data_IF_157389993650
#
_entry.id   IF_157389993650
#
_cell.length_a   1.000
_cell.length_b   1.000
_cell.length_c   1.000
_cell.angle_alpha   90.00
_cell.angle_beta   90.00
_cell.angle_gamma   90.00
#
_symmetry.space_group_name_H-M   'P 1'
#
loop_
_entity.id
_entity.type
_entity.pdbx_description
1 polymer ?
#
# COMPACT_ATOMS: atom_id res chain seq x y z
N UNK A 1 -28.71 23.96 77.60
CA UNK A 1 -29.84 23.15 77.37
C UNK A 1 -29.81 22.59 75.93
N UNK A 2 -30.06 20.91 75.92
CA UNK A 2 -29.19 19.84 75.30
C UNK A 2 -29.71 19.93 73.66
N UNK A 3 -28.96 19.70 72.47
CA UNK A 3 -27.86 18.34 72.61
C UNK A 3 -28.25 17.25 72.86
N UNK A 4 -27.85 15.80 71.82
CA UNK A 4 -26.45 15.90 71.84
C UNK A 4 -26.80 15.54 70.14
N UNK A 5 -26.15 14.67 69.35
CA UNK A 5 -25.06 14.28 69.50
C UNK A 5 -24.21 13.97 68.07
N UNK A 6 -23.02 13.00 68.45
CA UNK A 6 -22.02 12.15 67.62
C UNK A 6 -22.48 10.78 66.56
N UNK A 7 -21.67 10.50 65.54
CA UNK A 7 -20.83 10.48 65.37
C UNK A 7 -20.49 9.25 64.50
N UNK A 8 -19.24 8.90 63.31
CA UNK A 8 -17.97 9.69 63.07
C UNK A 8 -17.16 8.88 62.17
N UNK A 9 -16.14 9.34 62.01
CA UNK A 9 -15.14 8.88 60.40
C UNK A 9 -13.54 7.78 61.74
N UNK A 10 -13.47 6.74 60.70
CA UNK A 10 -11.96 7.05 60.04
C UNK A 10 -11.81 5.99 58.70
N UNK A 11 -10.82 6.91 57.94
CA UNK A 11 -9.64 5.98 57.07
C UNK A 11 -8.70 6.50 57.55
N UNK A 12 -7.41 6.14 57.71
CA UNK A 12 -6.98 5.22 55.95
C UNK A 12 -6.16 3.80 57.08
N UNK A 13 -5.47 2.93 55.90
CA UNK A 13 -4.44 2.17 56.23
C UNK A 13 -4.01 1.06 55.31
N UNK A 14 -2.88 1.11 54.35
CA UNK A 14 -2.33 -0.19 53.70
C UNK A 14 -1.50 -1.32 54.08
N UNK A 15 -2.78 -2.63 54.07
CA UNK A 15 -1.06 -3.96 53.73
C UNK A 15 -2.16 -4.95 53.29
N UNK A 16 -1.60 -5.99 52.32
CA UNK A 16 -0.24 -6.15 51.59
C UNK A 16 -0.46 -7.50 51.12
N UNK A 17 -0.28 -7.86 49.93
CA UNK A 17 0.63 -9.30 49.32
C UNK A 17 -0.68 -10.78 49.34
N UNK A 18 0.02 -11.54 48.74
CA UNK A 18 -0.75 -12.89 48.58
C UNK A 18 -1.85 -13.09 47.79
N UNK A 19 -1.98 -13.52 46.86
CA UNK A 19 -1.17 -14.57 45.64
C UNK A 19 -1.50 -14.66 44.23
N UNK A 20 -0.40 -14.51 43.72
CA UNK A 20 0.05 -15.07 42.29
C UNK A 20 1.08 -16.08 42.48
N UNK A 21 1.23 -17.33 41.89
CA UNK A 21 1.88 -17.20 40.47
C UNK A 21 1.81 -17.82 39.48
N UNK A 22 1.94 -17.79 38.02
CA UNK A 22 2.17 -18.80 37.27
C UNK A 22 0.85 -19.16 36.37
N UNK A 23 1.10 -18.84 35.09
CA UNK A 23 2.40 -18.34 33.48
C UNK A 23 1.75 -17.90 32.74
N UNK A 24 2.27 -16.91 32.12
CA UNK A 24 3.45 -16.64 31.63
C UNK A 24 4.09 -17.08 30.83
N UNK A 25 4.84 -17.11 29.84
CA UNK A 25 5.13 -16.22 29.05
C UNK A 25 4.81 -16.41 27.36
N UNK A 26 4.97 -14.71 26.44
CA UNK A 26 5.79 -14.54 24.95
C UNK A 26 5.55 -15.93 24.02
N UNK A 27 4.66 -14.87 22.73
CA UNK A 27 5.56 -14.90 21.41
C UNK A 27 4.55 -14.17 20.86
N UNK A 28 4.24 -13.00 20.17
CA UNK A 28 5.17 -11.98 19.85
C UNK A 28 6.03 -12.31 18.46
N UNK A 29 5.70 -12.10 17.24
CA UNK A 29 6.72 -12.12 15.57
C UNK A 29 6.92 -13.25 15.13
N UNK A 30 5.58 -12.81 13.87
CA UNK A 30 6.29 -13.49 12.45
C UNK A 30 5.64 -12.95 11.67
N UNK A 31 4.96 -11.91 10.88
CA UNK A 31 3.85 -11.38 9.91
C UNK A 31 4.70 -11.91 8.41
N UNK A 32 4.67 -12.89 8.34
CA UNK A 32 4.44 -12.96 6.36
C UNK A 32 3.78 -14.42 5.84
N UNK A 33 3.02 -13.90 4.81
CA UNK A 33 2.17 -14.98 4.10
C UNK A 33 1.04 -15.26 4.62
N UNK A 34 0.11 -14.29 4.63
CA UNK A 34 -1.26 -14.27 4.20
C UNK A 34 -1.97 -14.38 3.16
N UNK A 35 -2.09 -16.18 3.16
CA UNK A 35 -2.95 -16.23 1.69
C UNK A 35 -4.93 -15.82 1.87
N UNK A 36 -5.33 -15.25 0.79
CA UNK A 36 -6.69 -14.95 0.97
C UNK A 36 -7.69 -16.86 0.84
N UNK A 37 -8.55 -17.15 1.66
CA UNK A 37 -9.12 -18.59 1.63
C UNK A 37 -9.27 -18.69 0.35
N UNK A 38 -9.88 -17.70 -1.12
CA UNK A 38 -10.62 -18.06 -1.63
C UNK A 38 -10.52 -18.85 -3.03
N UNK A 39 -8.73 -19.01 -2.63
CA UNK A 39 -8.52 -20.12 -3.84
C UNK A 39 -8.72 -21.46 -3.79
N UNK A 40 -9.17 -21.66 -2.53
CA UNK A 40 -10.14 -23.30 -2.72
C UNK A 40 -11.08 -23.60 -3.00
N UNK A 41 -12.56 -22.40 -2.76
CA UNK A 41 -13.36 -22.10 -3.76
C UNK A 41 -13.05 -22.20 -4.91
N UNK A 42 -12.31 -21.25 -5.85
CA UNK A 42 -11.94 -20.95 -6.94
C UNK A 42 -11.80 -22.68 -7.93
N UNK A 43 -10.98 -23.00 -6.94
CA UNK A 43 -10.81 -24.68 -7.36
C UNK A 43 -12.19 -25.56 -7.69
N UNK A 44 -13.03 -25.57 -7.37
CA UNK A 44 -14.11 -25.90 -7.34
C UNK A 44 -15.38 -25.90 -7.99
N UNK A 45 -14.57 -24.60 -9.23
CA UNK A 45 -15.66 -23.94 -10.08
C UNK A 45 -15.11 -25.01 -11.55
N UNK A 46 -14.01 -25.21 -11.47
CA UNK A 46 -13.81 -25.61 -13.07
C UNK A 46 -13.78 -27.38 -12.62
N UNK A 47 -14.60 -27.99 -13.26
CA UNK A 47 -15.20 -29.41 -13.45
C UNK A 47 -13.30 -30.77 -13.70
N UNK A 48 -12.10 -29.87 -12.85
CA UNK A 48 -11.37 -31.05 -12.93
C UNK A 48 -11.09 -31.76 -11.91
N UNK A 49 -11.38 -33.29 -11.89
CA UNK A 49 -10.83 -33.80 -10.77
C UNK A 49 -9.47 -34.23 -10.58
N UNK A 50 -8.87 -33.32 -10.02
CA UNK A 50 -7.90 -33.12 -8.97
C UNK A 50 -7.52 -34.42 -7.95
N UNK A 51 -7.26 -35.59 -8.83
CA UNK A 51 -7.41 -36.50 -8.05
C UNK A 51 -6.36 -36.70 -7.05
N UNK A 52 -7.09 -37.15 -5.39
CA UNK A 52 -5.80 -37.02 -4.28
C UNK A 52 -4.52 -37.56 -4.47
N UNK A 53 -3.59 -36.47 -4.21
CA UNK A 53 -1.99 -36.72 -4.58
C UNK A 53 -1.47 -38.10 -4.26
N UNK A 54 -1.53 -39.49 -4.65
CA UNK A 54 -0.75 -40.80 -4.27
C UNK A 54 0.07 -40.89 -3.01
N UNK A 55 0.20 -41.08 -1.77
CA UNK A 55 1.47 -41.06 -0.69
C UNK A 55 2.54 -41.49 -1.08
N UNK A 56 2.82 -42.74 -2.03
CA UNK A 56 3.69 -43.29 -2.87
C UNK A 56 4.80 -42.13 -3.53
N UNK A 57 3.97 -41.29 -4.60
CA UNK A 57 4.99 -40.40 -5.51
C UNK A 57 5.67 -39.94 -5.31
N UNK A 58 5.17 -39.23 -3.49
CA UNK A 58 6.50 -37.86 -3.11
C UNK A 58 7.88 -38.84 -2.36
N UNK A 59 7.32 -39.87 -2.72
CA UNK A 59 8.92 -41.17 -2.14
C UNK A 59 9.62 -41.44 -3.35
N UNK A 60 9.22 -41.05 -4.44
CA UNK A 60 10.25 -41.49 -5.03
C UNK A 60 11.22 -41.06 -5.93
N UNK A 61 10.94 -39.90 -5.46
CA UNK A 61 11.92 -38.41 -6.23
C UNK A 61 13.58 -38.63 -5.72
N UNK A 62 13.30 -39.37 -4.38
CA UNK A 62 14.45 -38.82 -3.30
C UNK A 62 15.77 -39.74 -3.10
N UNK A 63 16.30 -40.46 -4.75
CA UNK A 63 16.97 -41.87 -4.90
C UNK A 63 17.83 -41.45 -5.86
N UNK A 64 19.21 -40.68 -5.82
CA UNK A 64 19.96 -40.51 -6.59
C UNK A 64 21.21 -40.65 -5.92
N UNK A 65 22.22 -41.25 -5.92
CA UNK A 65 23.88 -40.54 -5.64
C UNK A 65 24.28 -39.94 -6.98
N UNK A 66 24.97 -39.32 -6.62
CA UNK A 66 26.58 -38.52 -7.36
C UNK A 66 27.24 -39.68 -7.06
N UNK A 67 27.92 -39.58 -7.67
CA UNK A 67 29.72 -40.45 -7.23
C UNK A 67 30.33 -39.52 -6.37
N UNK A 68 31.22 -40.24 -5.11
CA UNK A 68 32.50 -39.83 -4.54
C UNK A 68 33.36 -39.44 -5.19
N UNK A 69 33.74 -38.07 -4.73
CA UNK A 69 35.07 -37.85 -5.48
C UNK A 69 35.78 -38.00 -4.12
N UNK A 70 36.92 -38.65 -4.00
CA UNK A 70 37.71 -38.34 -2.68
C UNK A 70 38.78 -36.95 -2.79
N UNK A 71 38.48 -36.17 -2.16
CA UNK A 71 39.38 -35.14 -1.20
C UNK A 71 39.34 -34.63 -0.03
N UNK A 72 39.78 -34.19 0.85
CA UNK A 72 39.84 -33.36 1.82
C UNK A 72 38.95 -32.80 2.66
N UNK A 73 39.21 -33.40 3.71
CA UNK A 73 38.58 -32.23 4.87
C UNK A 73 37.08 -32.36 5.21
N UNK A 74 36.24 -33.25 5.93
CA UNK A 74 35.11 -32.95 5.84
C UNK A 74 34.58 -31.67 6.82
N UNK A 75 34.32 -30.73 6.65
CA UNK A 75 34.32 -29.52 7.69
C UNK A 75 32.81 -29.33 8.31
N UNK A 76 33.34 -29.51 9.87
CA UNK A 76 31.88 -29.62 10.38
C UNK A 76 31.01 -28.92 10.29
N UNK A 77 31.22 -28.00 10.17
CA UNK A 77 29.52 -26.41 9.70
C UNK A 77 29.12 -27.20 8.74
N UNK A 78 29.51 -28.02 7.63
CA UNK A 78 28.63 -27.99 6.68
C UNK A 78 28.02 -29.09 7.04
N UNK A 79 27.80 -30.22 8.10
CA UNK A 79 27.37 -31.33 8.70
C UNK A 79 26.01 -30.29 9.39
N UNK A 80 26.58 -29.36 10.66
CA UNK A 80 25.87 -28.63 11.22
C UNK A 80 24.64 -28.09 10.25
N UNK A 81 25.34 -27.53 9.54
CA UNK A 81 24.07 -26.44 8.35
C UNK A 81 22.91 -27.47 7.53
N UNK A 82 23.53 -28.57 7.61
CA UNK A 82 22.71 -29.75 7.04
C UNK A 82 21.49 -30.44 7.41
N UNK A 83 22.07 -30.91 8.83
CA UNK A 83 21.35 -30.82 10.03
C UNK A 83 20.00 -29.97 10.74
N UNK A 84 20.83 -28.55 11.12
CA UNK A 84 19.67 -27.74 10.77
C UNK A 84 18.85 -27.08 10.03
N UNK A 85 18.78 -27.24 8.62
CA UNK A 85 18.03 -27.66 7.54
C UNK A 85 17.08 -28.55 7.55
N UNK A 86 17.52 -29.71 7.54
CA UNK A 86 16.44 -31.00 8.15
C UNK A 86 15.60 -30.83 8.61
N UNK A 87 16.00 -30.62 10.43
CA UNK A 87 15.03 -30.12 11.34
C UNK A 87 14.05 -29.43 11.23
N UNK A 88 14.54 -27.82 10.37
CA UNK A 88 13.73 -26.81 9.58
C UNK A 88 12.87 -27.34 9.00
N UNK A 89 13.15 -28.05 8.26
CA UNK A 89 12.22 -28.56 6.75
C UNK A 89 11.01 -29.90 7.57
N UNK A 90 11.41 -30.40 8.92
CA UNK A 90 10.46 -31.50 9.31
C UNK A 90 9.95 -30.59 10.62
N UNK A 91 10.07 -29.13 10.75
CA UNK A 91 9.14 -28.90 11.59
C UNK A 91 7.85 -28.42 10.74
N UNK A 92 8.94 -27.50 9.72
CA UNK A 92 7.30 -26.85 8.45
C UNK A 92 6.48 -27.61 8.75
N UNK A 93 7.09 -28.95 8.18
CA UNK A 93 5.98 -30.08 7.34
C UNK A 93 4.94 -30.45 8.52
N UNK A 94 5.74 -30.40 9.72
CA UNK A 94 4.53 -31.09 11.35
C UNK A 94 3.94 -29.99 11.20
N UNK A 95 4.28 -28.50 11.72
CA UNK A 95 3.14 -27.84 11.59
C UNK A 95 2.23 -27.48 10.82
N UNK A 96 2.24 -27.40 9.27
CA UNK A 96 1.64 -28.02 8.37
C UNK A 96 0.64 -29.38 8.81
N UNK A 97 1.03 -29.98 8.83
CA UNK A 97 0.21 -30.74 9.22
C UNK A 97 -0.94 -30.76 10.00
N UNK A 98 -0.29 -30.78 11.28
CA UNK A 98 -0.76 -30.27 11.99
C UNK A 98 -2.14 -29.00 12.29
N UNK A 99 -1.62 -27.95 11.23
CA UNK A 99 -2.55 -27.09 10.89
C UNK A 99 -3.99 -27.17 9.92
N UNK A 100 -3.10 -28.17 8.97
CA UNK A 100 -4.45 -28.88 7.79
C UNK A 100 -4.86 -29.78 8.81
N UNK A 101 -5.22 -30.48 9.67
CA UNK A 101 -5.62 -31.10 10.79
C UNK A 101 -6.23 -30.71 11.77
N UNK A 102 -6.04 -29.53 12.05
CA UNK A 102 -6.66 -28.46 12.69
C UNK A 102 -8.06 -28.07 12.29
N UNK A 103 -7.84 -27.60 10.65
CA UNK A 103 -8.31 -26.98 9.58
C UNK A 103 -9.67 -27.80 9.13
N UNK A 104 -9.20 -29.62 9.29
CA UNK A 104 -10.35 -30.36 8.90
C UNK A 104 -10.97 -30.87 10.08
N UNK A 105 -10.60 -30.51 11.57
CA UNK A 105 -11.50 -31.04 12.62
C UNK A 105 -12.64 -29.71 12.61
N UNK A 106 -12.17 -28.48 12.35
CA UNK A 106 -12.48 -27.74 12.29
C UNK A 106 -14.15 -27.34 11.37
N UNK A 107 -13.56 -28.29 10.18
CA UNK A 107 -14.89 -28.52 8.88
C UNK A 107 -15.93 -29.46 9.49
N UNK A 108 -15.31 -30.16 10.21
CA UNK A 108 -16.30 -31.62 11.30
C UNK A 108 -17.01 -31.03 11.85
N UNK A 109 -16.77 -30.36 13.14
CA UNK A 109 -17.29 -29.27 13.94
C UNK A 109 -17.90 -28.07 13.83
N UNK A 110 -17.92 -28.10 12.38
CA UNK A 110 -19.24 -26.81 11.64
C UNK A 110 -19.97 -27.80 10.71
N UNK A 111 -19.67 -28.65 10.15
CA UNK A 111 -20.67 -29.55 8.89
C UNK A 111 -21.67 -30.20 10.83
N UNK A 112 -21.09 -30.48 11.56
CA UNK A 112 -22.36 -30.85 12.88
C UNK A 112 -22.87 -29.83 14.03
N UNK A 113 -22.55 -28.34 13.29
CA UNK A 113 -23.25 -27.23 14.23
C UNK A 113 -24.82 -27.09 14.32
N UNK A 114 -25.17 -26.28 15.39
CA UNK A 114 -26.90 -26.04 15.18
C UNK A 114 -27.43 -25.49 13.86
N UNK A 115 -27.68 -26.53 13.04
CA UNK A 115 -28.02 -25.35 11.83
C UNK A 115 -29.42 -24.51 12.04
N UNK A 116 -29.34 -22.96 11.84
CA UNK A 116 -30.11 -21.90 11.64
C UNK A 116 -30.80 -21.33 10.49
N UNK A 117 -31.76 -21.63 10.21
CA UNK A 117 -32.62 -20.74 9.08
C UNK A 117 -32.25 -19.15 9.47
N UNK A 118 -31.91 -18.47 8.05
CA UNK A 118 -31.16 -17.20 8.51
C UNK A 118 -31.28 -16.17 7.44
N UNK A 119 -32.44 -15.19 6.83
CA UNK A 119 -31.98 -14.29 6.38
C UNK A 119 -30.56 -14.02 5.91
N UNK A 120 -29.90 -13.39 4.79
CA UNK A 120 -29.15 -13.12 4.32
C UNK A 120 -28.80 -11.69 5.02
N UNK A 121 -27.52 -11.64 5.47
CA UNK A 121 -26.99 -10.39 6.05
C UNK A 121 -27.01 -9.08 5.75
N UNK A 122 -27.24 -9.26 4.43
CA UNK A 122 -26.68 -7.75 3.50
C UNK A 122 -28.61 -7.08 3.75
N UNK A 123 -29.68 -8.09 3.99
CA UNK A 123 -30.83 -7.28 3.39
C UNK A 123 -31.98 -8.05 2.64
N UNK A 124 -33.22 -8.53 2.27
CA UNK A 124 -33.89 -8.81 1.48
C UNK A 124 -35.10 -8.33 1.04
N UNK A 125 -35.68 -8.94 0.06
CA UNK A 125 -36.42 -8.15 -0.89
C UNK A 125 -38.06 -8.23 0.05
N UNK A 126 -38.43 -8.84 1.01
CA UNK A 126 -39.44 -8.92 1.66
C UNK A 126 -40.35 -7.57 1.96
N UNK A 127 -39.70 -6.91 1.77
CA UNK A 127 -40.08 -5.34 2.15
C UNK A 127 -39.94 -4.24 1.30
N UNK A 128 -40.62 -3.24 0.69
CA UNK A 128 -40.32 -1.91 -0.12
C UNK A 128 -38.88 -1.24 0.35
N UNK A 129 -38.77 -1.04 1.94
CA UNK A 129 -37.75 -0.62 2.78
C UNK A 129 -36.42 -1.01 2.24
N UNK A 130 -36.30 -2.62 2.82
CA UNK A 130 -35.31 -3.56 2.50
C UNK A 130 -34.88 -3.58 0.99
N UNK A 131 -36.14 -3.46 0.08
CA UNK A 131 -35.48 -3.86 -1.24
C UNK A 131 -34.94 -2.54 -1.57
N UNK A 132 -35.39 -1.31 -1.33
CA UNK A 132 -34.55 0.04 -1.92
C UNK A 132 -32.97 0.01 -1.05
N UNK A 133 -32.73 -0.98 0.14
CA UNK A 133 -31.68 -0.70 0.91
C UNK A 133 -30.69 -1.55 -0.19
N UNK A 134 -31.33 -3.08 0.09
CA UNK A 134 -30.55 -3.46 -0.85
C UNK A 134 -30.06 -3.43 -2.52
N UNK A 135 -31.02 -2.67 -2.87
CA UNK A 135 -31.21 -2.12 -4.45
C UNK A 135 -30.32 -1.07 -4.34
N UNK A 136 -30.51 -0.15 -3.26
CA UNK A 136 -29.14 1.19 -3.20
C UNK A 136 -27.51 0.52 -2.96
N UNK A 137 -27.17 -0.83 -2.54
CA UNK A 137 -26.28 -0.94 -1.73
C UNK A 137 -25.50 -1.66 -3.49
N UNK A 138 -26.13 -2.63 -3.92
CA UNK A 138 -25.95 -2.81 -5.23
C UNK A 138 -25.22 -1.71 -6.27
N UNK A 139 -26.24 -0.77 -6.57
CA UNK A 139 -26.19 0.33 -6.90
C UNK A 139 -25.03 1.15 -6.68
N UNK A 140 -24.07 0.87 -5.30
CA UNK A 140 -22.79 1.46 -5.12
C UNK A 140 -21.61 0.20 -6.05
N UNK A 141 -21.97 -0.61 -6.58
CA UNK A 141 -20.90 -1.42 -6.51
C UNK A 141 -20.28 -2.19 -6.03
N UNK A 142 -20.49 -1.96 -4.54
CA UNK A 142 -19.62 -2.83 -3.61
C UNK A 142 -20.40 -4.29 -2.81
N UNK A 143 -20.17 -5.46 -2.76
CA UNK A 143 -20.67 -6.21 -2.53
C UNK A 143 -21.64 -6.81 -3.25
N UNK A 144 -21.87 -6.18 -4.73
CA UNK A 144 -23.13 -6.48 -5.46
C UNK A 144 -23.29 -8.20 -6.23
N UNK A 145 -22.43 -8.70 -6.46
CA UNK A 145 -22.15 -9.88 -6.55
C UNK A 145 -22.64 -10.95 -5.76
N UNK A 146 -22.70 -10.56 -4.25
CA UNK A 146 -23.13 -11.77 -3.50
C UNK A 146 -24.72 -11.70 -3.37
N UNK A 147 -25.63 -10.51 -3.58
CA UNK A 147 -26.71 -10.35 -3.61
C UNK A 147 -27.30 -10.83 -5.12
N UNK A 148 -26.36 -10.62 -6.10
CA UNK A 148 -26.42 -11.74 -7.63
C UNK A 148 -26.82 -12.88 -7.09
N UNK A 149 -25.42 -13.54 -6.74
CA UNK A 149 -25.61 -15.13 -6.65
C UNK A 149 -27.20 -15.59 -5.32
N UNK A 150 -26.81 -15.07 -3.98
CA UNK A 150 -27.82 -15.29 -3.77
C UNK A 150 -29.12 -14.92 -4.02
N UNK A 151 -29.67 -14.33 -5.32
CA UNK A 151 -30.91 -14.27 -5.66
C UNK A 151 -30.73 -15.23 -6.97
N UNK A 152 -29.62 -15.34 -7.91
CA UNK A 152 -29.39 -16.74 -8.50
C UNK A 152 -30.47 -17.93 -7.89
N UNK A 153 -29.63 -18.39 -6.94
CA UNK A 153 -30.08 -19.65 -6.02
C UNK A 153 -31.32 -19.67 -5.61
N UNK A 154 -32.07 -18.63 -5.15
CA UNK A 154 -33.44 -18.66 -4.83
C UNK A 154 -34.63 -19.60 -5.23
N UNK A 155 -34.97 -20.24 -4.66
CA UNK A 155 -36.00 -21.28 -5.59
C UNK A 155 -37.33 -20.95 -5.17
N UNK A 156 -38.12 -21.49 -4.36
CA UNK A 156 -39.52 -20.96 -3.67
C UNK A 156 -38.98 -20.58 -2.24
N UNK A 157 -41.09 -20.11 -1.86
CA UNK A 157 -40.58 -19.87 -0.37
C UNK A 157 -40.79 -20.77 0.48
N UNK A 158 -39.68 -20.62 1.74
CA UNK A 158 -39.41 -22.02 2.70
C UNK A 158 -38.51 -22.84 2.17
N UNK A 159 -38.10 -23.17 0.80
CA UNK A 159 -37.08 -24.22 0.37
C UNK A 159 -35.51 -23.54 0.66
N UNK A 160 -35.04 -24.48 0.89
CA UNK A 160 -33.30 -24.00 0.80
C UNK A 160 -33.02 -23.62 -0.90
N UNK A 161 -32.06 -22.18 -0.93
CA UNK A 161 -31.32 -22.25 -2.02
C UNK A 161 -30.58 -23.05 -2.42
N UNK A 162 -30.37 -23.20 -3.51
CA UNK A 162 -30.01 -24.82 -4.61
C UNK A 162 -28.88 -23.83 -5.49
N UNK A 163 -27.74 -23.87 -5.45
CA UNK A 163 -26.82 -23.12 -6.72
C UNK A 163 -27.42 -23.15 -8.06
N UNK A 164 -27.68 -22.24 -8.85
CA UNK A 164 -28.27 -22.09 -9.99
C UNK A 164 -27.41 -21.00 -10.76
N UNK A 165 -26.50 -21.46 -11.64
CA UNK A 165 -25.27 -20.69 -12.48
C UNK A 165 -26.28 -19.87 -13.46
N UNK A 166 -27.47 -20.85 -13.68
CA UNK A 166 -28.10 -20.49 -15.10
C UNK A 166 -29.64 -19.30 -14.84
N UNK A 167 -29.51 -19.19 -13.80
CA UNK A 167 -30.67 -18.59 -13.17
C UNK A 167 -31.16 -17.51 -13.66
N UNK A 168 -32.35 -17.04 -14.57
CA UNK A 168 -32.91 -16.22 -14.69
C UNK A 168 -32.87 -14.54 -14.14
N UNK A 169 -32.64 -15.07 -13.02
CA UNK A 169 -32.62 -13.65 -11.83
C UNK A 169 -31.74 -12.91 -11.76
N UNK A 170 -30.52 -13.66 -12.65
CA UNK A 170 -29.28 -13.02 -12.81
C UNK A 170 -29.58 -11.53 -14.13
N UNK A 171 -30.38 -11.66 -14.97
CA UNK A 171 -30.73 -10.90 -15.92
C UNK A 171 -31.11 -9.11 -15.24
N UNK A 172 -32.02 -9.52 -13.93
CA UNK A 172 -33.09 -8.63 -13.31
C UNK A 172 -31.57 -7.43 -12.69
N UNK A 173 -30.71 -8.32 -12.22
CA UNK A 173 -29.35 -7.49 -11.22
C UNK A 173 -28.83 -7.05 -12.83
N UNK A 174 -27.84 -7.88 -13.43
CA UNK A 174 -27.46 -6.99 -14.39
C UNK A 174 -28.21 -6.16 -14.97
N UNK A 175 -29.48 -5.61 -15.24
CA UNK A 175 -30.05 -5.03 -15.48
C UNK A 175 -30.32 -3.37 -14.81
N UNK A 176 -30.24 -3.93 -13.45
CA UNK A 176 -30.49 -2.82 -12.85
C UNK A 176 -28.77 -2.04 -12.15
N UNK A 177 -27.86 -3.47 -12.55
CA UNK A 177 -26.55 -2.60 -12.40
C UNK A 177 -26.12 -1.68 -13.45
N UNK A 178 -26.81 -1.86 -14.79
CA UNK A 178 -26.69 -1.47 -15.83
C UNK A 178 -27.41 -0.13 -15.51
N UNK A 179 -28.33 -0.07 -15.90
CA UNK A 179 -29.35 1.43 -14.98
C UNK A 179 -28.35 1.77 -13.99
N UNK A 180 -27.79 1.53 -12.64
CA UNK A 180 -27.88 2.28 -11.75
C UNK A 180 -26.25 2.93 -12.04
N UNK A 181 -25.64 1.99 -12.72
CA UNK A 181 -23.93 2.41 -13.34
C UNK A 181 -24.20 3.45 -14.04
N UNK A 182 -24.71 3.39 -15.55
CA UNK A 182 -24.72 4.26 -16.48
C UNK A 182 -25.62 5.39 -16.77
N UNK A 183 -26.47 5.33 -15.83
CA UNK A 183 -27.82 5.83 -15.99
C UNK A 183 -27.67 7.27 -14.58
N UNK A 184 -27.88 6.62 -13.39
CA UNK A 184 -28.15 7.40 -12.31
C UNK A 184 -26.70 8.03 -11.90
N UNK A 185 -25.53 7.30 -11.86
CA UNK A 185 -24.02 7.60 -11.15
C UNK A 185 -23.58 8.95 -12.93
N UNK A 186 -23.57 8.72 -13.74
CA UNK A 186 -23.63 9.82 -15.15
C UNK A 186 -24.61 11.15 -14.99
N UNK A 187 -25.33 10.98 -14.60
CA UNK A 187 -26.43 11.91 -14.76
C UNK A 187 -26.08 12.84 -13.51
N UNK A 188 -25.91 12.38 -12.42
CA UNK A 188 -25.58 13.12 -11.08
C UNK A 188 -24.41 13.54 -11.19
N UNK A 189 -23.26 13.04 -12.20
CA UNK A 189 -21.64 13.25 -12.22
C UNK A 189 -22.19 14.74 -12.73
N UNK A 190 -22.64 14.20 -14.07
CA UNK A 190 -23.01 15.42 -15.32
C UNK A 190 -23.86 16.91 -14.80
N UNK A 191 -24.81 16.38 -13.88
CA UNK A 191 -25.64 17.68 -13.07
C UNK A 191 -24.67 18.76 -12.18
N UNK A 192 -23.78 17.93 -11.43
CA UNK A 192 -23.03 18.46 -10.34
C UNK A 192 -21.74 19.14 -11.06
N UNK A 193 -21.39 18.53 -12.59
CA UNK A 193 -20.29 19.24 -12.93
C UNK A 193 -20.78 20.50 -13.66
N UNK A 194 -22.01 20.54 -14.40
CA UNK A 194 -22.52 21.78 -14.78
C UNK A 194 -23.04 22.47 -14.37
N UNK A 195 -23.14 22.24 -12.72
CA UNK A 195 -23.63 23.14 -11.60
C UNK A 195 -22.18 23.85 -10.80
N UNK A 196 -21.76 22.92 -11.00
CA UNK A 196 -19.97 23.54 -10.33
C UNK A 196 -19.28 24.63 -11.28
N UNK A 197 -19.51 23.90 -12.80
CA UNK A 197 -19.21 25.04 -13.99
C UNK A 197 -19.64 26.10 -14.18
N UNK A 198 -21.58 26.42 -13.63
CA UNK A 198 -22.03 27.39 -13.99
C UNK A 198 -21.64 28.52 -12.29
N UNK A 199 -21.05 27.75 -11.35
CA UNK A 199 -20.86 28.42 -10.22
C UNK A 199 -19.24 29.07 -10.64
N UNK A 200 -19.10 28.40 -10.66
CA UNK A 200 -16.90 28.59 -11.72
C UNK A 200 -16.79 29.75 -12.42
N UNK A 201 -17.69 30.14 -13.41
CA UNK A 201 -18.26 30.72 -14.47
C UNK A 201 -18.59 32.61 -14.06
N UNK A 202 -19.56 32.07 -12.78
CA UNK A 202 -19.74 33.58 -11.86
C UNK A 202 -18.86 33.69 -10.78
N UNK A 203 -17.80 33.17 -10.46
CA UNK A 203 -16.71 33.56 -9.24
C UNK A 203 -15.62 33.63 -9.71
N UNK A 204 -15.59 33.82 -11.39
CA UNK A 204 -14.03 33.93 -11.85
C UNK A 204 -12.89 32.85 -11.50
N UNK A 205 -13.51 31.75 -10.92
CA UNK A 205 -12.54 30.35 -10.83
C UNK A 205 -12.34 30.11 -9.39
N UNK A 206 -12.67 31.34 -9.02
CA UNK A 206 -12.33 31.32 -7.26
C UNK A 206 -13.45 30.40 -6.69
N UNK A 207 -14.50 29.46 -6.97
CA UNK A 207 -15.63 29.20 -6.52
C UNK A 207 -15.26 28.47 -4.97
N UNK A 208 -13.85 27.47 -4.92
CA UNK A 208 -13.47 26.88 -4.02
C UNK A 208 -12.64 27.51 -3.16
N UNK A 209 -11.91 28.21 -3.63
CA UNK A 209 -10.38 29.07 -2.94
C UNK A 209 -10.27 30.25 -2.46
N UNK A 210 -9.42 30.78 -1.23
CA UNK A 210 -9.60 31.79 -0.46
C UNK A 210 -8.74 33.00 -1.14
N UNK A 211 -9.35 34.29 -1.57
CA UNK A 211 -8.43 35.31 -1.70
C UNK A 211 -6.63 35.39 -2.48
N UNK A 212 -6.30 34.56 -1.22
CA UNK A 212 -5.11 34.52 -1.08
C UNK A 212 -4.39 33.45 -1.50
N UNK A 213 -5.28 31.89 -1.66
CA UNK A 213 -4.85 30.98 -2.53
C UNK A 213 -5.24 31.15 -4.13
N UNK A 214 -6.09 32.52 -4.32
CA UNK A 214 -6.35 32.42 -6.31
C UNK A 214 -5.14 33.47 -6.26
N UNK A 215 -4.78 34.28 -5.67
CA UNK A 215 -3.74 34.99 -5.64
C UNK A 215 -2.40 34.31 -6.01
N UNK A 216 -1.91 33.55 -5.06
CA UNK A 216 -0.96 32.34 -5.48
C UNK A 216 -1.32 31.71 -6.72
N UNK A 217 -2.32 31.25 -7.33
CA UNK A 217 -2.70 30.67 -8.44
C UNK A 217 -2.35 31.67 -9.36
N UNK A 218 -2.88 33.05 -9.32
CA UNK A 218 -2.70 33.51 -10.79
C UNK A 218 -1.13 34.13 -10.76
N UNK A 219 -0.67 34.10 -9.43
CA UNK A 219 1.10 34.42 -9.66
C UNK A 219 1.60 33.13 -10.10
N UNK A 220 1.62 31.99 -10.02
CA UNK A 220 1.85 30.65 -10.74
C UNK A 220 1.62 30.83 -11.43
N UNK A 221 0.12 30.57 -12.72
CA UNK A 221 0.12 31.10 -14.07
C UNK A 221 0.70 32.01 -14.68
N UNK A 222 1.03 33.45 -14.41
CA UNK A 222 1.15 34.32 -14.79
C UNK A 222 3.13 34.51 -14.71
N UNK A 223 3.88 33.23 -13.59
CA UNK A 223 5.16 33.04 -13.56
C UNK A 223 5.17 32.04 -14.53
N UNK A 224 4.55 31.17 -15.36
CA UNK A 224 4.60 30.40 -16.22
C UNK A 224 4.82 31.21 -17.27
N UNK A 225 3.95 31.85 -17.47
CA UNK A 225 4.12 32.81 -18.86
C UNK A 225 5.08 33.22 -19.27
N UNK A 226 5.37 34.17 -18.21
CA UNK A 226 6.61 34.97 -18.50
C UNK A 226 7.95 34.56 -18.37
N UNK A 227 8.02 33.08 -18.33
CA UNK A 227 9.71 32.96 -17.72
C UNK A 227 10.43 32.65 -18.99
N UNK A 228 10.64 33.67 -19.84
CA UNK A 228 12.05 33.38 -20.63
C UNK A 228 12.74 32.90 -19.90
N UNK A 229 13.51 31.98 -19.79
CA UNK A 229 14.86 31.07 -19.02
C UNK A 229 16.32 32.12 -19.70
N UNK A 230 16.75 32.99 -19.50
CA UNK A 230 17.55 33.96 -19.90
C UNK A 230 18.77 32.91 -19.95
N UNK A 231 20.08 32.69 -21.13
CA UNK A 231 19.81 31.67 -21.58
C UNK A 231 21.28 32.00 -21.12
N UNK A 232 22.00 30.69 -20.12
CA UNK A 232 22.91 30.68 -19.09
C UNK A 232 24.25 31.03 -19.75
N UNK A 233 25.16 32.40 -19.72
CA UNK A 233 26.00 32.89 -20.05
C UNK A 233 27.30 31.69 -19.98
N UNK A 234 28.41 31.84 -20.90
CA UNK A 234 29.11 30.54 -21.27
C UNK A 234 30.45 31.00 -20.10
N UNK A 235 31.24 30.20 -19.70
CA UNK A 235 32.44 30.46 -19.11
C UNK A 235 33.54 30.80 -19.96
N UNK A 236 33.95 31.81 -19.45
CA UNK A 236 35.57 32.12 -19.86
C UNK A 236 36.67 30.88 -19.71
N UNK A 237 37.62 30.62 -20.51
CA UNK A 237 38.22 29.81 -20.48
C UNK A 237 38.10 28.15 -21.82
N UNK A 238 39.12 28.18 -22.36
CA UNK A 238 38.39 27.21 -23.37
C UNK A 238 38.18 25.66 -22.86
N UNK A 239 39.16 24.95 -22.03
CA UNK A 239 38.76 23.60 -20.91
C UNK A 239 37.49 23.77 -20.42
N UNK A 240 36.86 24.68 -19.74
CA UNK A 240 35.48 24.79 -18.80
C UNK A 240 34.35 25.16 -20.16
N UNK A 241 34.70 25.75 -21.32
CA UNK A 241 33.75 25.60 -22.15
C UNK A 241 33.54 24.78 -22.79
N UNK A 242 34.64 23.98 -23.09
CA UNK A 242 34.37 22.44 -24.02
C UNK A 242 33.22 21.67 -22.96
N UNK A 243 33.60 21.51 -21.33
CA UNK A 243 32.55 21.08 -19.84
C UNK A 243 31.43 21.32 -20.73
N UNK A 244 30.88 22.70 -20.78
CA UNK A 244 29.72 23.17 -20.57
C UNK A 244 29.32 23.26 -21.47
N UNK A 245 29.39 23.19 -23.36
CA UNK A 245 28.99 22.70 -24.67
C UNK A 245 28.71 21.09 -24.23
N UNK A 246 29.50 20.36 -23.90
CA UNK A 246 29.46 18.95 -24.05
C UNK A 246 27.84 18.82 -22.81
N UNK A 247 27.68 19.05 -21.78
CA UNK A 247 26.94 19.03 -20.50
C UNK A 247 25.85 19.87 -21.12
N UNK A 248 25.42 20.95 -21.89
CA UNK A 248 24.44 21.79 -22.58
C UNK A 248 23.55 20.61 -23.85
N UNK A 249 24.45 20.34 -24.14
CA UNK A 249 24.19 19.50 -25.36
C UNK A 249 23.26 18.42 -25.09
N UNK A 250 21.83 17.98 -25.97
CA UNK A 250 20.86 17.19 -26.19
C UNK A 250 20.89 16.08 -25.87
N UNK A 251 22.07 15.84 -27.01
CA UNK A 251 22.77 13.99 -26.70
C UNK A 251 23.31 14.20 -25.27
N UNK A 252 23.93 14.64 -24.62
CA UNK A 252 24.16 13.86 -23.15
C UNK A 252 23.20 14.37 -22.35
N UNK A 253 21.97 14.90 -22.48
CA UNK A 253 20.84 15.22 -21.36
C UNK A 253 19.67 13.46 -22.28
N UNK A 254 19.86 13.34 -23.30
CA UNK A 254 19.41 11.97 -23.50
C UNK A 254 20.48 10.98 -23.27
N UNK A 255 21.55 10.81 -23.52
CA UNK A 255 22.41 9.83 -22.65
C UNK A 255 22.22 9.10 -21.38
N UNK A 256 22.22 10.64 -20.60
CA UNK A 256 21.33 10.57 -19.04
C UNK A 256 20.48 10.22 -18.66
N UNK A 257 19.01 10.43 -20.00
CA UNK A 257 17.67 9.99 -19.29
C UNK A 257 18.13 8.44 -19.56
N UNK A 258 18.47 7.97 -20.84
CA UNK A 258 18.82 6.58 -20.95
C UNK A 258 19.40 5.93 -20.26
N UNK A 259 19.96 6.28 -19.49
CA UNK A 259 20.75 5.53 -18.10
C UNK A 259 19.68 5.66 -16.99
N UNK A 260 19.05 6.82 -16.24
CA UNK A 260 18.08 6.31 -15.54
C UNK A 260 17.18 5.29 -15.99
N UNK A 261 16.70 5.25 -17.33
CA UNK A 261 15.66 4.46 -17.58
C UNK A 261 16.36 2.74 -17.72
N UNK A 262 17.48 2.86 -17.93
CA UNK A 262 17.85 1.36 -18.26
C UNK A 262 18.25 0.90 -16.21
N UNK A 263 18.88 1.86 -15.05
CA UNK A 263 18.52 1.93 -13.98
C UNK A 263 17.64 1.28 -13.02
N UNK A 264 16.24 2.10 -13.63
CA UNK A 264 15.19 2.20 -13.25
C UNK A 264 14.09 1.17 -13.65
N UNK A 265 15.03 -0.44 -14.44
CA UNK A 265 14.15 -1.41 -15.34
C UNK A 265 14.78 -2.31 -14.60
N UNK A 266 16.23 -2.09 -14.03
CA UNK A 266 17.30 -2.91 -13.09
C UNK A 266 16.60 -2.85 -11.23
N UNK A 267 15.65 -1.75 -10.96
CA UNK A 267 15.56 -1.55 -10.20
C UNK A 267 14.10 -1.99 -10.01
N UNK A 268 12.95 -2.63 -11.32
CA UNK A 268 12.06 -3.50 -11.17
C UNK A 268 12.67 -4.84 -11.44
N UNK A 269 13.83 -5.06 -11.28
CA UNK A 269 14.17 -6.28 -11.58
C UNK A 269 14.34 -7.30 -10.06
N UNK A 270 14.51 -5.97 -8.77
CA UNK A 270 14.79 -6.38 -7.58
C UNK A 270 13.49 -7.28 -6.66
N UNK A 271 13.64 -8.37 -6.20
CA UNK A 271 12.64 -8.98 -5.65
C UNK A 271 12.66 -10.00 -4.26
N UNK A 272 11.75 -10.76 -3.57
CA UNK A 272 12.05 -11.10 -2.13
C UNK A 272 13.05 -12.15 -2.45
N UNK A 273 13.90 -11.94 -0.92
CA UNK A 273 15.04 -12.79 -0.62
C UNK A 273 16.10 -12.70 -2.36
N UNK A 274 16.55 -11.90 -2.90
CA UNK A 274 17.63 -11.32 -4.43
C UNK A 274 19.05 -11.86 -3.34
N UNK A 275 18.82 -11.07 -1.91
CA UNK A 275 20.19 -11.51 -1.45
C UNK A 275 20.75 -13.04 -1.40
N UNK A 276 20.00 -14.08 -1.58
CA UNK A 276 20.33 -15.22 -1.76
C UNK A 276 20.74 -15.86 -2.92
N UNK A 277 20.70 -15.62 -4.31
CA UNK A 277 21.01 -15.02 -5.68
C UNK A 277 22.28 -15.24 -5.67
N UNK A 278 22.94 -15.66 -6.26
CA UNK A 278 24.00 -15.72 -7.42
C UNK A 278 24.26 -14.62 -8.12
N UNK A 279 23.21 -13.60 -8.54
CA UNK A 279 22.73 -12.44 -9.31
C UNK A 279 23.03 -11.41 -8.30
N UNK A 280 22.97 -11.24 -7.22
CA UNK A 280 23.00 -10.40 -6.08
C UNK A 280 24.50 -9.64 -6.58
N UNK A 281 25.07 -10.37 -6.35
CA UNK A 281 26.41 -9.52 -6.65
C UNK A 281 27.03 -8.55 -7.77
N UNK A 282 26.20 -9.11 -8.61
CA UNK A 282 26.05 -8.77 -10.46
C UNK A 282 25.11 -7.33 -10.57
N UNK A 283 24.30 -7.69 -9.85
CA UNK A 283 23.01 -6.43 -9.75
C UNK A 283 23.71 -5.78 -8.76
N UNK A 284 24.59 -5.27 -7.79
CA UNK A 284 24.80 -4.79 -6.60
C UNK A 284 25.95 -4.03 -7.46
N UNK A 285 26.85 -4.68 -7.87
CA UNK A 285 27.40 -4.04 -8.91
C UNK A 285 27.24 -3.26 -9.90
N UNK A 286 26.22 -3.43 -10.85
CA UNK A 286 25.70 -2.74 -11.46
C UNK A 286 25.23 -1.50 -11.48
N UNK A 287 24.23 -1.67 -10.26
CA UNK A 287 23.63 -0.51 -9.58
C UNK A 287 24.84 0.63 -8.94
N UNK A 288 25.96 0.33 -8.29
CA UNK A 288 27.17 1.08 -7.89
C UNK A 288 27.33 1.78 -9.21
N UNK A 289 28.12 0.89 -10.23
CA UNK A 289 28.16 1.53 -11.56
C UNK A 289 27.11 2.62 -12.12
N UNK A 290 25.86 2.64 -11.67
CA UNK A 290 25.06 3.59 -12.84
C UNK A 290 25.23 4.93 -11.11
N UNK A 291 25.38 4.47 -9.88
CA UNK A 291 25.80 5.49 -9.20
C UNK A 291 27.18 6.29 -9.74
N UNK A 292 27.95 5.88 -9.99
CA UNK A 292 29.15 6.48 -10.45
C UNK A 292 28.94 7.51 -11.46
N UNK A 293 27.93 6.82 -12.72
CA UNK A 293 27.28 8.02 -13.88
C UNK A 293 26.66 9.11 -12.92
N UNK A 294 26.34 9.10 -12.08
CA UNK A 294 25.36 10.03 -11.90
C UNK A 294 26.51 11.48 -11.11
N UNK A 295 27.38 10.11 -10.08
CA UNK A 295 28.63 11.55 -9.84
C UNK A 295 29.16 12.10 -10.88
N UNK A 296 29.99 11.39 -11.74
CA UNK A 296 30.29 12.12 -12.81
C UNK A 296 29.19 13.18 -13.60
N UNK A 297 28.06 12.80 -13.74
CA UNK A 297 27.44 13.97 -14.18
C UNK A 297 26.66 14.83 -13.78
N UNK A 298 27.31 14.84 -11.87
CA UNK A 298 27.06 16.31 -11.16
C UNK A 298 27.95 16.79 -10.99
N UNK A 299 29.35 16.40 -11.15
CA UNK A 299 30.77 17.10 -11.29
C UNK A 299 30.85 17.86 -12.67
N UNK A 300 30.25 17.00 -13.57
CA UNK A 300 30.30 17.62 -14.87
C UNK A 300 29.31 18.86 -15.25
N UNK A 301 27.85 18.85 -14.82
CA UNK A 301 27.02 20.01 -14.31
C UNK A 301 27.73 21.40 -13.72
N UNK A 302 28.67 21.03 -12.76
CA UNK A 302 29.08 21.63 -11.40
C UNK A 302 30.17 22.30 -12.00
N UNK A 303 31.18 21.40 -12.28
CA UNK A 303 32.42 22.52 -13.22
C UNK A 303 32.11 23.15 -14.84
N UNK A 304 31.52 22.76 -15.41
CA UNK A 304 30.69 23.33 -16.27
C UNK A 304 30.08 25.01 -16.56
N UNK A 305 28.89 24.80 -15.79
CA UNK A 305 27.81 25.30 -15.65
C UNK A 305 28.64 26.68 -14.40
N UNK A 306 29.26 25.90 -13.68
CA UNK A 306 29.83 26.80 -12.31
C UNK A 306 29.13 26.86 -11.21
N UNK A 307 29.14 26.66 -10.04
CA UNK A 307 27.93 26.82 -8.95
C UNK A 307 27.27 27.77 -8.62
N UNK A 308 27.05 29.02 -8.74
CA UNK A 308 26.51 29.97 -9.48
C UNK A 308 25.38 30.00 -9.91
N UNK A 309 25.48 29.34 -11.59
CA UNK A 309 24.51 28.99 -12.39
C UNK A 309 23.77 27.75 -11.91
N UNK A 310 24.59 26.77 -11.42
CA UNK A 310 24.50 25.32 -11.10
C UNK A 310 23.50 25.67 -9.64
N UNK A 311 23.16 26.24 -8.75
CA UNK A 311 22.27 26.13 -7.92
C UNK A 311 20.89 27.53 -8.25
N UNK A 312 21.40 27.67 -9.10
CA UNK A 312 20.24 28.67 -9.61
C UNK A 312 19.03 27.96 -10.30
N UNK A 313 19.35 26.59 -10.97
CA UNK A 313 18.33 26.14 -11.41
C UNK A 313 17.94 24.66 -10.33
N UNK A 314 15.97 24.87 -10.25
CA UNK A 314 15.92 23.75 -9.63
C UNK A 314 16.06 22.50 -9.74
N UNK A 315 15.81 21.97 -10.68
CA UNK A 315 16.58 20.71 -11.62
C UNK A 315 17.66 20.65 -10.80
N UNK A 316 18.50 21.08 -11.26
CA UNK A 316 19.87 20.90 -10.57
C UNK A 316 20.43 21.28 -9.23
N UNK A 317 19.30 21.73 -8.41
CA UNK A 317 19.36 22.04 -6.97
C UNK A 317 18.80 20.71 -6.40
N UNK A 318 17.98 19.71 -7.03
CA UNK A 318 17.39 18.18 -7.02
C UNK A 318 18.23 17.29 -7.70
N UNK A 319 18.86 17.26 -8.71
CA UNK A 319 19.88 16.61 -9.02
C UNK A 319 21.11 16.37 -7.69
N UNK A 320 21.59 17.80 -7.72
CA UNK A 320 22.25 17.36 -6.45
C UNK A 320 22.11 16.78 -5.14
N UNK A 321 20.68 17.35 -4.72
CA UNK A 321 20.50 16.60 -3.73
C UNK A 321 19.85 15.35 -3.45
N UNK A 322 19.74 14.61 -4.53
CA UNK A 322 19.76 12.85 -4.83
C UNK A 322 21.11 12.67 -4.53
N UNK A 323 22.32 12.84 -5.74
CA UNK A 323 23.53 12.77 -5.65
C UNK A 323 24.00 12.96 -4.08
N UNK A 324 23.62 13.84 -2.90
CA UNK A 324 24.59 13.84 -1.90
C UNK A 324 23.67 12.87 -1.09
N UNK A 325 22.40 12.78 -0.87
CA UNK A 325 21.94 11.25 -0.50
C UNK A 325 22.41 9.77 -1.12
N UNK A 326 22.62 9.78 -2.32
CA UNK A 326 23.41 8.97 -2.68
C UNK A 326 24.41 8.39 -1.96
N UNK A 327 24.95 9.66 -1.93
CA UNK A 327 26.50 9.51 -1.46
C UNK A 327 26.53 8.84 0.46
N UNK A 328 25.50 9.68 1.13
CA UNK A 328 25.63 9.15 2.20
C UNK A 328 24.75 7.66 2.32
N UNK A 329 24.15 7.32 1.30
CA UNK A 329 23.52 5.74 1.66
C UNK A 329 24.49 5.04 1.16
N UNK A 330 25.90 4.88 0.31
CA UNK A 330 26.64 4.51 -0.43
C UNK A 330 27.71 4.18 0.59
N UNK A 331 28.35 5.02 1.70
CA UNK A 331 29.46 5.36 2.46
C UNK A 331 28.63 5.49 3.70
N UNK A 332 27.72 5.60 4.01
CA UNK A 332 26.96 6.13 5.63
C UNK A 332 27.10 4.75 6.06
N UNK A 333 26.85 3.86 6.02
CA UNK A 333 26.87 2.35 6.37
C UNK A 333 27.95 2.10 7.04
N UNK A 334 29.13 1.97 6.60
CA UNK A 334 30.48 1.09 6.40
C UNK A 334 31.08 2.10 7.19
N UNK A 335 31.26 3.33 6.60
CA UNK A 335 32.08 4.69 7.47
C UNK A 335 31.15 5.46 8.79
N UNK A 336 29.69 5.50 9.03
CA UNK A 336 29.36 6.44 9.99
C UNK A 336 28.36 5.40 11.21
N UNK A 337 28.78 3.76 11.50
CA UNK A 337 28.16 3.52 12.20
C UNK A 337 29.16 4.54 13.41
N UNK A 338 30.24 4.13 13.39
CA UNK A 338 31.64 4.54 13.91
C UNK A 338 31.42 6.20 14.65
N UNK A 339 30.43 6.63 14.37
CA UNK A 339 30.89 8.35 14.23
C UNK A 339 29.39 8.34 14.60
N UNK A 340 28.11 8.62 13.84
CA UNK A 340 27.30 8.53 13.88
C UNK A 340 26.56 7.62 14.06
N UNK A 341 25.55 7.44 15.56
CA UNK A 341 24.45 6.03 15.48
C UNK A 341 23.19 5.82 14.41
N UNK A 342 22.91 5.66 12.87
CA UNK A 342 22.28 6.01 12.43
C UNK A 342 20.77 5.08 12.69
N UNK A 343 19.63 4.97 12.96
CA UNK A 343 18.69 4.09 13.55
C UNK A 343 18.19 3.00 12.14
N UNK A 344 18.44 2.01 11.63
CA UNK A 344 18.64 1.29 10.72
C UNK A 344 17.31 1.15 10.03
N UNK A 345 16.44 2.18 10.66
CA UNK A 345 14.87 2.24 9.76
C UNK A 345 15.35 3.40 8.89
N UNK A 346 16.06 4.54 9.31
CA UNK A 346 16.22 5.76 8.53
C UNK A 346 17.34 5.02 6.69
N UNK A 347 18.30 4.00 7.23
CA UNK A 347 19.35 3.27 6.62
C UNK A 347 18.49 2.91 5.44
N UNK A 348 16.95 2.41 5.77
CA UNK A 348 16.36 1.64 5.19
C UNK A 348 15.42 2.60 4.26
N UNK A 349 15.44 4.31 4.26
CA UNK A 349 14.54 4.83 4.19
C UNK A 349 15.35 5.80 2.66
N UNK A 350 17.03 5.75 2.88
CA UNK A 350 17.95 6.19 2.32
C UNK A 350 17.67 5.69 0.80
N UNK A 351 17.94 3.86 1.22
CA UNK A 351 17.86 2.91 0.03
C UNK A 351 16.33 4.12 -1.18
N UNK A 352 15.18 4.09 -0.33
CA UNK A 352 14.02 4.40 -1.18
C UNK A 352 13.95 5.69 -2.03
N UNK A 353 15.04 6.38 -1.17
CA UNK A 353 15.58 7.43 -2.18
C UNK A 353 16.18 7.57 -3.20
N UNK A 354 16.76 6.32 -3.27
CA UNK A 354 17.38 6.32 -5.39
C UNK A 354 16.62 5.70 -5.90
N UNK A 355 15.29 5.62 -5.68
CA UNK A 355 13.93 5.53 -6.60
C UNK A 355 13.68 7.06 -7.24
N UNK A 356 13.75 8.07 -6.73
CA UNK A 356 13.65 9.35 -6.86
C UNK A 356 14.08 9.91 -8.22
N UNK A 357 15.49 9.39 -8.66
CA UNK A 357 16.18 9.57 -9.22
C UNK A 357 15.28 9.14 -10.73
N UNK A 358 13.79 8.61 -10.76
CA UNK A 358 13.34 8.44 -11.88
C UNK A 358 12.00 9.62 -12.04
N UNK A 359 12.04 10.49 -11.67
CA UNK A 359 11.52 11.63 -11.38
C UNK A 359 12.30 12.90 -12.27
N UNK A 360 13.83 12.95 -12.44
CA UNK A 360 14.51 13.11 -13.45
C UNK A 360 13.56 13.17 -14.76
N UNK A 361 13.08 12.43 -15.26
CA UNK A 361 12.34 12.11 -16.86
C UNK A 361 11.54 13.12 -16.69
N UNK A 362 10.75 13.43 -15.68
CA UNK A 362 9.47 15.00 -15.66
C UNK A 362 10.69 16.07 -16.30
N UNK A 363 11.70 16.25 -16.17
CA UNK A 363 12.22 17.17 -16.61
C UNK A 363 12.16 17.28 -18.25
N UNK A 364 12.80 16.25 -18.47
CA UNK A 364 12.89 15.87 -20.23
C UNK A 364 11.47 15.73 -20.80
N UNK A 365 10.09 15.16 -20.10
CA UNK A 365 8.86 15.05 -20.80
C UNK A 365 7.70 16.18 -20.43
N UNK A 366 7.83 17.27 -22.00
CA UNK A 366 6.97 18.68 -21.20
C UNK A 366 5.48 18.34 -20.55
N UNK A 367 5.01 16.93 -21.69
CA UNK A 367 3.48 16.39 -20.99
C UNK A 367 3.51 16.48 -19.61
N UNK A 368 4.46 15.32 -19.63
CA UNK A 368 4.40 15.11 -17.67
C UNK A 368 4.63 16.48 -16.88
N UNK A 369 5.38 16.98 -17.19
CA UNK A 369 5.92 18.46 -16.23
C UNK A 369 4.14 18.78 -16.74
N UNK A 370 3.96 19.66 -17.63
CA UNK A 370 2.98 20.26 -17.91
C UNK A 370 1.58 19.73 -17.05
N UNK A 371 1.13 18.78 -17.07
CA UNK A 371 0.20 17.82 -16.19
C UNK A 371 0.54 17.61 -15.14
N UNK A 372 1.56 17.38 -14.38
CA UNK A 372 2.23 17.87 -12.23
C UNK A 372 1.65 19.14 -12.15
N UNK A 373 2.03 20.24 -13.18
CA UNK A 373 2.18 21.68 -13.00
C UNK A 373 1.08 21.79 -12.97
N UNK A 374 -0.12 21.18 -13.70
CA UNK A 374 -1.88 21.24 -13.78
C UNK A 374 -1.96 20.75 -12.09
N UNK A 375 -1.70 19.61 -11.72
CA UNK A 375 -2.09 19.24 -10.17
C UNK A 375 -1.68 19.33 -8.92
N UNK A 376 -0.44 20.53 -9.23
CA UNK A 376 -0.15 21.50 -8.20
C UNK A 376 -0.94 22.87 -8.26
N UNK A 377 -1.20 23.34 -9.41
CA UNK A 377 -2.31 24.30 -9.20
C UNK A 377 -3.75 24.12 -8.85
N UNK A 378 -4.21 23.42 -8.79
CA UNK A 378 -5.27 22.64 -8.35
C UNK A 378 -5.37 22.28 -7.07
N UNK A 379 -4.07 22.16 -6.34
CA UNK A 379 -3.75 21.20 -4.69
C UNK A 379 -4.26 21.96 -3.50
N UNK A 380 -4.54 23.69 -3.86
CA UNK A 380 -5.45 24.76 -2.76
C UNK A 380 -6.78 24.66 -2.93
N UNK A 381 -7.22 24.10 -3.88
CA UNK A 381 -8.38 23.91 -4.09
C UNK A 381 -8.89 22.62 -3.42
N UNK A 382 -7.94 21.84 -3.96
CA UNK A 382 -8.37 20.00 -3.35
C UNK A 382 -8.42 19.96 -2.09
N UNK A 383 -7.43 21.21 -1.53
CA UNK A 383 -7.14 21.09 0.19
C UNK A 383 -8.36 21.59 0.88
N UNK A 384 -8.72 22.53 0.36
CA UNK A 384 -9.75 22.87 0.68
C UNK A 384 -10.70 22.09 0.92
N UNK A 385 -11.79 21.58 -0.10
CA UNK A 385 -12.39 20.14 -0.03
C UNK A 385 -11.68 18.84 0.97
N UNK A 386 -10.89 18.77 0.52
CA UNK A 386 -10.30 17.48 1.55
C UNK A 386 -10.12 17.77 2.96
N UNK A 387 -10.48 19.07 3.50
CA UNK A 387 -10.03 19.53 4.99
C UNK A 387 -11.83 19.37 5.58
N UNK A 388 -12.61 20.17 4.04
CA UNK A 388 -14.25 19.75 4.89
C UNK A 388 -14.50 18.33 4.90
N UNK A 389 -14.11 17.87 4.02
CA UNK A 389 -14.32 15.82 3.75
C UNK A 389 -13.63 15.54 5.26
N UNK A 390 -12.14 16.24 5.68
CA UNK A 390 -11.50 15.89 6.91
C UNK A 390 -12.41 15.88 8.10
N UNK A 391 -12.61 17.16 8.34
CA UNK A 391 -13.57 16.96 9.30
C UNK A 391 -15.17 16.95 9.25
N UNK A 392 -15.59 16.09 8.44
CA UNK A 392 -16.89 15.09 8.11
C UNK A 392 -15.96 14.12 8.94
N UNK A 393 -15.05 13.09 8.28
CA UNK A 393 -14.33 12.08 8.86
C UNK A 393 -14.70 12.07 10.63
N UNK A 394 -13.72 13.43 10.53
CA UNK A 394 -13.45 13.54 12.44
C UNK A 394 -15.04 13.19 13.23
N UNK A 395 -16.15 14.25 13.18
CA UNK A 395 -16.97 14.14 13.50
C UNK A 395 -17.81 12.70 13.23
N UNK A 396 -17.75 11.61 12.12
CA UNK A 396 -18.24 10.89 11.99
C UNK A 396 -17.08 9.55 12.79
N UNK A 397 -16.08 10.00 12.64
CA UNK A 397 -14.99 8.69 13.73
C UNK A 397 -15.01 8.56 15.33
N UNK A 398 -15.53 10.24 15.92
CA UNK A 398 -15.59 10.92 17.33
C UNK A 398 -16.75 9.78 17.41
N UNK A 399 -18.18 10.12 16.49
CA UNK A 399 -19.51 9.26 16.22
C UNK A 399 -19.35 7.62 16.84
N UNK A 400 -18.49 7.44 15.55
CA UNK A 400 -18.37 5.90 15.69
C UNK A 400 -17.76 5.08 16.62
N UNK A 401 -17.09 5.74 17.22
CA UNK A 401 -15.95 5.26 18.23
C UNK A 401 -17.17 5.13 19.69
N UNK A 402 -17.96 6.21 19.98
CA UNK A 402 -18.88 6.20 21.02
C UNK A 402 -20.05 5.15 20.74
N UNK A 403 -20.61 4.95 19.44
CA UNK A 403 -21.61 4.36 19.11
C UNK A 403 -21.05 2.80 18.68
N UNK A 404 -19.92 2.27 18.14
CA UNK A 404 -19.93 0.83 17.92
C UNK A 404 -18.55 0.04 18.06
N UNK A 405 -17.85 0.98 19.22
CA UNK A 405 -16.51 0.09 19.85
C UNK A 405 -17.07 -1.19 20.48
N UNK A 406 -18.06 -1.44 20.91
CA UNK A 406 -18.95 -2.56 21.72
C UNK A 406 -19.40 -3.50 20.10
N UNK A 407 -19.43 -3.07 19.12
CA UNK A 407 -20.08 -4.45 17.73
C UNK A 407 -18.68 -5.25 17.88
N UNK A 408 -19.80 -6.67 17.49
CA UNK A 408 -18.83 -7.73 17.93
C UNK A 408 -18.30 -8.21 16.63
N UNK A 409 -17.13 -8.58 16.47
CA UNK A 409 -15.88 -8.59 15.63
C UNK A 409 -16.38 -9.58 14.81
N UNK A 410 -16.21 -9.53 12.78
CA UNK A 410 -16.53 -10.11 11.92
C UNK A 410 -15.70 -10.01 11.01
N UNK A 411 -16.33 -10.63 9.99
CA UNK A 411 -15.26 -10.20 8.55
C UNK A 411 -14.93 -9.02 8.36
N UNK A 412 -15.89 -8.08 8.04
CA UNK A 412 -15.86 -6.55 8.13
C UNK A 412 -15.49 -5.68 9.17
N UNK A 413 -15.76 -5.83 10.33
CA UNK A 413 -15.09 -5.21 11.54
C UNK A 413 -14.13 -6.20 12.50
N UNK A 414 -12.47 -5.72 12.35
CA UNK A 414 -12.29 -7.30 12.25
C UNK A 414 -10.68 -6.67 13.17
N UNK A 415 -10.05 -7.43 13.98
CA UNK A 415 -9.15 -6.83 14.65
C UNK A 415 -8.26 -4.94 14.89
N UNK A 416 -8.07 -4.82 13.58
CA UNK A 416 -7.23 -3.68 12.71
C UNK A 416 -8.66 -3.09 12.34
N UNK A 417 -9.49 -3.59 11.66
CA UNK A 417 -10.73 -2.65 10.95
C UNK A 417 -11.52 -2.53 12.33
N UNK A 418 -12.15 -1.02 12.99
CA UNK A 418 -12.87 -1.14 13.88
C UNK A 418 -12.80 0.24 14.27
N UNK A 419 -13.87 0.71 15.70
CA UNK A 419 -14.22 1.96 15.90
C UNK A 419 -13.44 1.67 17.57
N UNK A 420 -12.67 1.00 18.16
CA UNK A 420 -11.91 0.97 18.92
C UNK A 420 -11.31 2.08 19.43
N UNK A 421 -10.29 2.87 18.97
CA UNK A 421 -9.74 3.69 18.96
C UNK A 421 -10.47 4.92 17.79
N UNK A 422 -9.87 6.42 17.71
CA UNK A 422 -10.14 7.43 16.51
C UNK A 422 -9.03 6.86 15.67
N UNK A 423 -8.09 6.98 16.15
CA UNK A 423 -7.22 6.33 14.65
C UNK A 423 -7.59 5.06 13.93
N UNK A 424 -8.21 3.83 14.17
CA UNK A 424 -8.91 2.95 13.60
C UNK A 424 -9.90 3.49 12.76
N UNK A 425 -10.67 4.13 13.77
CA UNK A 425 -12.02 4.51 13.19
C UNK A 425 -11.83 5.83 12.02
N UNK A 426 -10.55 6.52 12.36
CA UNK A 426 -10.52 7.43 10.86
C UNK A 426 -9.88 6.84 9.58
N UNK A 427 -9.36 5.42 9.78
CA UNK A 427 -8.54 4.13 8.67
C UNK A 427 -10.02 3.70 8.33
N UNK A 428 -11.04 3.14 8.99
CA UNK A 428 -12.55 2.26 8.39
C UNK A 428 -13.11 3.58 7.74
N UNK A 429 -13.40 4.94 8.35
CA UNK A 429 -14.36 5.73 8.04
C UNK A 429 -13.24 6.41 6.67
N UNK A 430 -12.04 6.13 6.41
CA UNK A 430 -11.39 6.81 5.11
C UNK A 430 -11.72 5.48 3.74
N UNK A 431 -11.81 4.38 4.41
CA UNK A 431 -11.89 3.10 3.15
C UNK A 431 -13.66 3.32 2.99
N UNK A 432 -14.32 3.57 4.17
CA UNK A 432 -15.57 3.86 3.26
C UNK A 432 -16.17 5.16 2.60
N UNK A 433 -14.97 5.63 2.23
CA UNK A 433 -15.31 6.83 1.04
C UNK A 433 -14.71 6.88 -0.35
N UNK A 434 -14.31 5.56 0.25
CA UNK A 434 -13.64 5.02 -2.00
C UNK A 434 -14.47 3.64 -2.33
#
# INVERSE_FOLDING_TARGET
>A
APAPATAALPSPGARRLAEQPGRQLAALGSTVGGEPLYTAAAARAFGHEAGAPNPAAVALSAASPAPDDETGTKSPVRHYIRSRRSESRARRARSVKARAAQLHRRRMDEEDGPVAWLNPPFGSFDSFGSSMMVLYIASTGDGWEDFMWSCMDATEVGQAPVRNDFSPNAFFMIAWMFVGAFVALNLFVGAIVDNFSKIKAKTDGSATMTSAQQQWVNTMKAGMKTKEVKGMRPPKGAFRRKIFDLVTSTQFEFFIMSVIFCNTILMAMDYYEIEDDPFYAKYTQTMLIFGYIYYTEAVLKLTGMGAKNYFASNWCRFDFFLVCVSLIDQFGSDSMEAFIPIPPMLLRVLRLVRILRVLRLIKGSKGIRDLITTVIISLPSLFNVGALLGLVIFIYAVLGVQLFTYVQKGENISEDRNFDTFGRACLLLFQCLT
#
